data_IF_850167668158
#
_entry.id   IF_850167668158
#
_cell.length_a   1.000
_cell.length_b   1.000
_cell.length_c   1.000
_cell.angle_alpha   90.00
_cell.angle_beta   90.00
_cell.angle_gamma   90.00
#
_symmetry.space_group_name_H-M   'P 1'
#
loop_
_entity.id
_entity.type
_entity.pdbx_description
1 polymer ?
#
# COMPACT_ATOMS: atom_id res chain seq x y z
N UNK A 1 2.09 20.47 21.88
CA UNK A 1 3.49 19.55 22.25
C UNK A 1 3.85 18.69 23.01
N UNK A 2 3.95 17.12 22.46
CA UNK A 2 3.86 16.28 22.89
C UNK A 2 5.66 15.45 22.73
N UNK A 3 6.18 15.17 23.71
CA UNK A 3 7.43 15.05 23.44
C UNK A 3 7.12 13.03 23.33
N UNK A 4 7.83 12.51 22.73
CA UNK A 4 8.53 10.97 22.30
C UNK A 4 8.86 10.72 23.26
N UNK A 5 8.63 9.42 24.30
CA UNK A 5 9.00 8.71 24.76
C UNK A 5 10.40 7.90 24.54
N UNK A 6 11.64 8.06 25.39
CA UNK A 6 12.41 7.51 24.49
C UNK A 6 13.35 6.11 24.32
N UNK A 7 12.27 4.98 24.54
CA UNK A 7 12.67 4.02 25.21
C UNK A 7 12.00 3.37 24.02
N UNK A 8 11.77 3.15 22.98
CA UNK A 8 11.83 2.04 21.84
C UNK A 8 12.41 2.55 20.90
N UNK A 9 13.44 2.10 20.34
CA UNK A 9 14.49 2.16 19.43
C UNK A 9 14.40 0.80 18.25
N UNK A 10 13.16 0.61 17.43
CA UNK A 10 12.22 0.02 16.77
C UNK A 10 11.41 0.06 15.55
N UNK A 11 11.58 0.91 14.46
CA UNK A 11 11.10 0.24 13.01
C UNK A 11 9.51 0.44 12.94
N UNK A 12 8.84 1.48 13.80
CA UNK A 12 7.44 1.98 13.36
C UNK A 12 7.41 3.10 12.21
N UNK A 13 7.40 3.20 11.13
CA UNK A 13 6.53 4.15 11.01
C UNK A 13 5.28 4.60 11.50
N UNK A 14 4.99 4.72 12.23
CA UNK A 14 3.81 4.97 12.80
C UNK A 14 3.31 6.09 12.19
N UNK A 15 2.40 6.32 10.89
CA UNK A 15 1.87 7.09 10.45
C UNK A 15 0.53 7.00 11.13
N UNK A 16 0.07 7.71 12.35
CA UNK A 16 -0.51 7.97 12.89
C UNK A 16 -2.26 7.95 12.77
N UNK A 17 -2.88 7.55 12.16
CA UNK A 17 -4.21 6.86 11.84
C UNK A 17 -4.62 7.38 10.43
N UNK A 18 -3.16 6.65 9.47
CA UNK A 18 -3.66 6.76 7.89
C UNK A 18 -4.73 6.44 7.41
N UNK A 19 -5.86 6.63 6.97
CA UNK A 19 -7.20 6.25 6.82
C UNK A 19 -7.00 6.25 4.78
N UNK A 20 -6.55 5.22 4.10
CA UNK A 20 -6.70 5.33 2.62
C UNK A 20 -7.26 4.11 2.20
N UNK A 21 -7.74 3.77 0.98
CA UNK A 21 -8.65 2.58 0.32
C UNK A 21 -7.58 2.83 -0.94
N UNK A 22 -6.85 1.80 -1.44
CA UNK A 22 -5.85 1.54 -2.44
C UNK A 22 -6.39 1.85 -3.71
N UNK A 23 -7.76 1.82 -3.79
CA UNK A 23 -7.90 1.75 -5.12
C UNK A 23 -8.25 3.55 -5.44
N UNK A 24 -8.14 4.20 -4.99
CA UNK A 24 -8.51 5.48 -4.47
C UNK A 24 -6.83 5.91 -4.75
N UNK A 25 -6.72 7.50 -5.88
CA UNK A 25 -5.42 7.94 -5.49
C UNK A 25 -5.22 8.06 -4.06
N UNK A 26 -3.35 8.78 -3.74
CA UNK A 26 -3.32 9.06 -2.75
C UNK A 26 -3.94 10.44 -1.97
N UNK A 27 -4.37 11.09 -2.92
CA UNK A 27 -5.09 12.65 -2.42
C UNK A 27 -6.06 12.45 -1.60
N UNK A 28 -6.69 10.97 -1.38
CA UNK A 28 -7.73 10.50 -1.11
C UNK A 28 -7.78 9.95 0.53
N UNK A 29 -6.20 10.29 0.93
CA UNK A 29 -5.89 9.70 2.11
C UNK A 29 -6.05 10.50 2.72
N UNK A 30 -6.16 9.96 4.38
CA UNK A 30 -6.80 11.10 5.11
C UNK A 30 -6.21 10.70 6.83
N UNK A 31 -5.97 11.62 7.72
CA UNK A 31 -5.15 11.38 8.97
C UNK A 31 -6.30 11.44 9.92
N UNK A 32 -6.93 10.41 10.86
CA UNK A 32 -8.03 10.55 12.16
C UNK A 32 -6.97 10.31 13.64
N UNK A 33 -6.38 11.62 13.64
CA UNK A 33 -5.50 11.45 15.19
C UNK A 33 -6.71 11.02 16.16
N UNK A 34 -7.81 10.88 15.77
CA UNK A 34 -8.61 10.56 17.40
C UNK A 34 -9.28 12.27 17.67
N UNK A 35 -10.76 12.31 17.83
CA UNK A 35 -11.34 13.61 18.61
C UNK A 35 -12.15 13.78 16.81
N UNK A 36 -12.17 13.32 16.40
CA UNK A 36 -13.52 13.27 14.79
C UNK A 36 -13.17 14.45 14.52
N UNK A 37 -11.59 14.66 14.09
CA UNK A 37 -11.04 16.23 13.20
C UNK A 37 -10.13 14.83 12.10
N UNK A 38 -10.92 15.18 10.67
CA UNK A 38 -9.99 14.52 9.92
C UNK A 38 -9.21 15.71 8.77
N UNK A 39 -8.08 15.44 8.49
CA UNK A 39 -7.15 16.07 7.98
C UNK A 39 -6.14 15.30 6.70
N UNK A 40 -5.94 16.49 5.83
CA UNK A 40 -5.29 15.64 5.32
C UNK A 40 -3.60 15.26 5.55
N UNK A 41 -2.93 14.09 5.23
CA UNK A 41 -1.46 13.78 5.66
C UNK A 41 -0.28 14.94 5.39
N UNK A 42 0.20 15.11 5.98
CA UNK A 42 1.02 15.80 5.84
C UNK A 42 2.56 14.98 4.67
N UNK A 43 1.53 15.40 3.57
CA UNK A 43 2.35 14.94 2.02
C UNK A 43 3.89 14.90 2.11
N UNK A 44 4.23 16.47 2.07
CA UNK A 44 5.55 16.35 2.16
C UNK A 44 6.25 16.30 2.48
N UNK A 45 6.07 15.81 3.62
CA UNK A 45 7.11 15.40 5.49
C UNK A 45 7.46 14.28 4.65
N UNK A 46 8.65 14.10 5.27
CA UNK A 46 9.81 12.62 5.06
C UNK A 46 9.07 11.59 5.69
N UNK A 47 8.61 10.22 4.85
CA UNK A 47 8.01 9.27 5.03
C UNK A 47 8.67 8.37 6.13
N UNK A 48 10.18 8.95 6.36
CA UNK A 48 10.93 7.72 6.85
C UNK A 48 11.69 8.50 8.20
N UNK A 49 11.88 7.66 9.11
CA UNK A 49 13.02 8.02 10.04
C UNK A 49 13.75 7.09 10.22
N UNK A 50 15.12 7.57 9.80
CA UNK A 50 15.79 8.81 9.94
C UNK A 50 15.61 9.40 8.60
N UNK A 51 15.62 10.57 8.26
CA UNK A 51 15.56 11.50 7.36
C UNK A 51 16.72 11.58 6.21
N UNK A 52 17.13 10.19 6.43
CA UNK A 52 18.69 10.61 5.59
C UNK A 52 18.52 9.30 4.63
N UNK A 53 17.15 8.34 4.95
CA UNK A 53 16.64 6.88 3.90
C UNK A 53 16.01 7.21 2.45
N UNK A 54 17.13 7.36 1.84
CA UNK A 54 17.36 7.39 -0.04
C UNK A 54 16.56 6.18 -0.89
N UNK A 55 16.71 4.61 -0.40
CA UNK A 55 16.18 3.78 -1.25
C UNK A 55 15.79 2.97 -0.05
N UNK A 56 14.61 2.34 -0.17
CA UNK A 56 13.66 1.19 0.78
C UNK A 56 12.99 0.09 -0.30
N UNK A 57 13.49 -0.93 0.17
CA UNK A 57 12.46 -2.23 -0.74
C UNK A 57 10.72 -2.23 0.43
N UNK A 58 10.08 -2.02 -0.53
CA UNK A 58 8.61 -2.48 0.06
C UNK A 58 7.98 -3.67 0.07
N UNK A 59 8.06 -3.96 0.75
CA UNK A 59 7.82 -6.05 0.55
C UNK A 59 6.44 -5.69 1.65
N UNK A 60 5.57 -6.96 1.64
CA UNK A 60 4.27 -7.21 2.39
C UNK A 60 4.24 -8.39 3.40
N UNK A 61 3.65 -8.58 4.56
CA UNK A 61 3.60 -9.71 5.04
C UNK A 61 2.10 -10.40 4.61
N UNK A 62 1.07 -9.58 4.42
CA UNK A 62 0.00 -10.16 3.89
C UNK A 62 0.27 -10.93 2.46
N UNK A 63 -0.46 -12.22 3.59
CA UNK A 63 -0.27 -13.37 2.76
C UNK A 63 -0.22 -13.80 1.03
N UNK A 64 -1.27 -13.21 0.74
CA UNK A 64 -1.46 -13.42 -0.58
C UNK A 64 -0.79 -12.38 -1.31
N UNK A 65 -0.06 -10.87 -0.70
CA UNK A 65 0.31 -9.77 -1.65
C UNK A 65 2.38 -10.38 -1.68
N UNK A 66 2.76 -11.17 -0.27
CA UNK A 66 3.90 -11.47 -0.36
C UNK A 66 4.44 -12.80 -1.05
N UNK A 67 3.46 -13.52 -1.57
CA UNK A 67 3.65 -14.47 -2.91
C UNK A 67 3.56 -13.56 -3.93
N UNK A 68 3.09 -12.45 -4.02
CA UNK A 68 3.01 -11.79 -5.61
C UNK A 68 5.01 -11.27 -5.49
N UNK A 69 5.04 -10.27 -4.45
CA UNK A 69 6.13 -9.72 -4.42
C UNK A 69 7.24 -10.17 -4.03
N UNK A 70 7.18 -11.26 -3.89
CA UNK A 70 8.27 -12.30 -4.52
C UNK A 70 9.36 -11.89 -5.45
N UNK A 71 10.72 -12.00 -5.72
CA UNK A 71 11.93 -12.03 -6.78
C UNK A 71 11.37 -12.54 -7.56
N UNK A 72 10.59 -13.18 -8.10
CA UNK A 72 10.25 -14.36 -9.06
C UNK A 72 8.75 -13.68 -10.48
N UNK A 73 8.35 -13.17 -9.27
CA UNK A 73 6.68 -12.82 -9.65
C UNK A 73 6.96 -11.03 -10.16
N UNK A 74 6.20 -10.53 -9.28
CA UNK A 74 6.12 -8.84 -9.47
C UNK A 74 7.18 -8.61 -8.84
N UNK A 75 7.59 -8.42 -7.39
CA UNK A 75 8.84 -8.24 -6.84
C UNK A 75 8.61 -7.25 -5.89
N UNK A 76 9.41 -6.36 -5.11
CA UNK A 76 8.99 -5.40 -4.04
C UNK A 76 8.92 -3.99 -4.93
N UNK A 77 8.08 -2.89 -4.04
CA UNK A 77 8.12 -1.63 -4.24
C UNK A 77 9.49 -1.17 -4.28
N UNK A 78 10.28 -0.94 -5.25
CA UNK A 78 11.60 -0.48 -4.52
C UNK A 78 11.24 1.03 -4.76
N UNK A 79 11.91 2.23 -3.64
CA UNK A 79 12.15 3.47 -3.84
C UNK A 79 13.57 3.56 -3.97
N UNK A 80 13.62 4.34 -4.81
CA UNK A 80 15.57 4.66 -4.73
C UNK A 80 15.76 5.65 -5.45
N UNK A 81 15.16 6.90 -4.76
CA UNK A 81 15.46 8.31 -5.28
C UNK A 81 16.26 9.17 -4.58
N UNK A 82 16.78 10.10 -5.50
CA UNK A 82 18.16 10.96 -4.58
C UNK A 82 17.23 11.90 -3.45
N UNK A 83 16.87 12.03 -3.14
CA UNK A 83 15.74 13.14 -1.95
C UNK A 83 15.28 11.88 -1.27
N UNK A 84 15.57 12.55 0.28
CA UNK A 84 14.49 11.62 1.07
C UNK A 84 12.83 11.32 0.66
N UNK A 85 12.16 10.35 0.44
CA UNK A 85 10.82 10.11 0.43
C UNK A 85 10.22 10.96 1.11
N UNK A 86 8.76 11.53 0.64
CA UNK A 86 7.87 12.15 1.05
C UNK A 86 6.32 11.11 1.77
N UNK A 87 5.73 11.46 2.13
CA UNK A 87 4.54 10.30 2.60
C UNK A 87 3.87 10.33 1.02
N UNK A 88 4.01 11.44 0.21
CA UNK A 88 3.27 11.53 -1.16
C UNK A 88 3.85 10.53 -1.90
N UNK A 89 4.88 9.88 -1.78
CA UNK A 89 5.85 9.65 -2.75
C UNK A 89 5.94 8.05 -2.43
N UNK A 90 5.91 7.44 -1.20
CA UNK A 90 5.40 6.34 -0.64
C UNK A 90 3.91 5.79 -1.33
N UNK A 91 3.05 6.53 -0.63
CA UNK A 91 1.54 6.63 -0.98
C UNK A 91 1.46 6.19 -2.82
N UNK A 92 2.27 7.16 -3.49
CA UNK A 92 2.31 6.90 -4.83
C UNK A 92 2.50 5.52 -5.91
N UNK A 93 3.87 5.30 -5.08
CA UNK A 93 4.75 4.23 -5.48
C UNK A 93 3.46 2.85 -5.26
N UNK A 94 3.02 2.93 -3.73
CA UNK A 94 2.14 1.83 -3.99
C UNK A 94 1.01 1.60 -4.29
N UNK A 95 0.45 2.85 -4.48
CA UNK A 95 -0.84 3.11 -5.42
C UNK A 95 -0.53 2.63 -6.75
N UNK A 96 0.51 3.46 -7.67
CA UNK A 96 1.15 2.68 -9.46
C UNK A 96 1.18 1.56 -9.06
N UNK A 97 1.81 0.88 -8.03
CA UNK A 97 2.41 -0.60 -8.28
C UNK A 97 1.44 -1.41 -8.18
N UNK A 98 0.16 -1.26 -7.22
CA UNK A 98 -1.38 -1.95 -7.20
C UNK A 98 -2.22 -1.66 -8.29
N UNK A 99 -2.23 -0.68 -8.98
CA UNK A 99 -2.72 -0.39 -10.52
C UNK A 99 -2.49 -0.97 -11.25
N UNK A 100 -1.13 -1.49 -11.55
CA UNK A 100 -0.25 -2.50 -13.01
C UNK A 100 -1.23 -3.58 -13.36
N UNK A 101 -1.84 -3.36 -14.57
CA UNK A 101 -2.59 -4.64 -14.63
C UNK A 101 -1.75 -5.92 -14.86
N UNK A 102 -2.72 -6.90 -14.50
CA UNK A 102 -2.48 -8.02 -14.31
C UNK A 102 -1.98 -8.85 -16.08
N UNK A 103 -0.69 -9.41 -16.21
CA UNK A 103 -0.85 -9.78 -17.64
C UNK A 103 -1.44 -11.43 -17.70
N UNK A 104 -1.39 -12.02 -18.80
CA UNK A 104 -1.70 -12.98 -18.94
C UNK A 104 -1.40 -14.74 -17.67
N UNK A 105 -0.18 -14.64 -17.70
CA UNK A 105 0.36 -15.36 -16.69
C UNK A 105 -0.15 -15.31 -15.47
N UNK A 106 -0.58 -14.27 -15.03
CA UNK A 106 -0.38 -13.87 -13.50
C UNK A 106 -2.06 -13.93 -13.61
N UNK A 107 -3.07 -13.85 -14.23
CA UNK A 107 -4.67 -14.02 -14.39
C UNK A 107 -4.62 -15.69 -14.51
N UNK A 108 -3.90 -16.58 -15.72
CA UNK A 108 -4.05 -17.71 -15.45
C UNK A 108 -3.16 -18.50 -14.28
N UNK A 109 -2.18 -17.92 -13.30
CA UNK A 109 -1.37 -18.16 -11.94
C UNK A 109 -2.91 -17.68 -10.80
N UNK A 110 -3.24 -16.74 -10.76
CA UNK A 110 -5.00 -16.73 -10.11
C UNK A 110 -5.66 -17.66 -10.03
N UNK A 111 -6.19 -17.77 -11.29
CA UNK A 111 -7.19 -18.74 -11.71
C UNK A 111 -7.27 -20.25 -11.83
N UNK A 112 -5.38 -20.70 -11.35
CA UNK A 112 -5.39 -21.92 -11.18
C UNK A 112 -6.26 -23.02 -10.01
N UNK A 113 -6.67 -21.93 -8.97
CA UNK A 113 -7.37 -22.27 -7.91
C UNK A 113 -9.04 -21.69 -8.39
N UNK A 114 -9.94 -22.66 -8.22
CA UNK A 114 -11.23 -22.74 -8.85
C UNK A 114 -12.04 -21.30 -8.33
N UNK A 115 -11.68 -21.27 -6.63
CA UNK A 115 -12.51 -20.24 -5.90
C UNK A 115 -11.73 -18.79 -5.41
N UNK A 116 -10.59 -18.64 -6.61
CA UNK A 116 -10.10 -16.99 -6.97
C UNK A 116 -10.77 -17.01 -7.90
N UNK A 117 -11.27 -17.20 -8.81
CA UNK A 117 -12.30 -16.54 -10.16
C UNK A 117 -13.03 -15.68 -9.26
N UNK A 118 -14.51 -16.46 -8.94
CA UNK A 118 -15.23 -15.54 -7.96
C UNK A 118 -14.75 -14.44 -7.20
N UNK A 119 -13.89 -15.05 -6.56
CA UNK A 119 -13.09 -13.89 -5.78
C UNK A 119 -12.68 -12.68 -6.74
N UNK A 120 -11.72 -13.02 -7.79
CA UNK A 120 -11.06 -11.63 -8.56
C UNK A 120 -11.99 -10.89 -9.45
N UNK A 121 -13.36 -11.66 -9.66
CA UNK A 121 -14.04 -10.63 -10.32
C UNK A 121 -15.08 -10.16 -9.34
N UNK A 122 -15.17 -10.65 -8.36
CA UNK A 122 -15.85 -9.57 -7.15
C UNK A 122 -15.16 -8.50 -6.90
N UNK A 123 -13.92 -8.54 -7.15
CA UNK A 123 -12.89 -7.48 -6.28
C UNK A 123 -13.02 -6.11 -7.94
N UNK A 124 -12.52 -6.77 -8.69
CA UNK A 124 -12.50 -6.05 -10.43
C UNK A 124 -13.80 -5.38 -10.19
N UNK A 125 -15.37 -5.86 -10.04
CA UNK A 125 -16.30 -5.40 -10.14
C UNK A 125 -17.14 -4.48 -9.11
N UNK A 126 -16.23 -4.72 -7.76
CA UNK A 126 -16.26 -3.81 -6.49
C UNK A 126 -15.76 -2.38 -7.16
N UNK A 127 -14.23 -2.93 -7.61
CA UNK A 127 -13.53 -1.75 -7.79
C UNK A 127 -13.99 -0.76 -9.08
N UNK A 128 -14.67 -1.27 -10.19
CA UNK A 128 -14.87 -0.53 -11.07
C UNK A 128 -16.15 0.33 -10.36
N UNK A 129 -17.16 0.07 -9.83
CA UNK A 129 -18.64 0.29 -8.98
C UNK A 129 -18.13 1.50 -8.08
N UNK A 130 -17.18 1.46 -7.39
CA UNK A 130 -16.60 2.46 -6.61
C UNK A 130 -15.62 3.09 -6.64
N UNK A 131 -15.23 2.99 -8.21
CA UNK A 131 -14.52 4.28 -9.14
C UNK A 131 -15.15 4.43 -10.39
N UNK A 132 -16.70 4.79 -10.22
CA UNK A 132 -17.19 4.66 -11.55
C UNK A 132 -17.38 6.04 -11.46
N UNK A 133 -16.90 6.72 -12.40
CA UNK A 133 -16.55 8.29 -12.88
C UNK A 133 -15.36 8.64 -12.98
N UNK A 134 -13.98 7.57 -12.33
CA UNK A 134 -12.31 7.88 -12.30
C UNK A 134 -12.50 7.03 -13.80
N UNK A 135 -11.37 7.94 -14.46
CA UNK A 135 -11.09 7.27 -15.63
C UNK A 135 -10.86 5.47 -15.40
N UNK A 136 -11.61 4.77 -16.27
CA UNK A 136 -11.65 3.57 -16.04
C UNK A 136 -10.25 2.54 -16.54
N UNK A 137 -9.98 1.59 -15.54
CA UNK A 137 -9.14 0.12 -15.85
C UNK A 137 -10.19 -0.58 -16.28
N UNK A 138 -10.64 -0.99 -17.09
CA UNK A 138 -11.43 -2.23 -17.48
C UNK A 138 -10.97 -3.18 -17.29
N UNK A 139 -9.54 -3.86 -17.05
CA UNK A 139 -8.68 -5.30 -17.20
C UNK A 139 -8.84 -5.27 -15.25
N UNK A 140 -8.14 -6.74 -15.22
CA UNK A 140 -8.16 -6.97 -13.85
C UNK A 140 -6.37 -5.93 -13.63
N UNK A 141 -6.36 -6.08 -12.27
CA UNK A 141 -5.49 -4.62 -11.80
C UNK A 141 -4.68 -5.82 -10.08
N UNK A 142 -3.34 -5.47 -9.76
CA UNK A 142 -2.73 -6.15 -8.87
C UNK A 142 -3.75 -6.06 -7.58
N UNK A 143 -4.55 -4.70 -7.30
CA UNK A 143 -5.25 -4.86 -6.31
C UNK A 143 -6.26 -5.38 -6.28
N UNK A 144 -6.81 -6.48 -7.60
CA UNK A 144 -8.26 -7.12 -7.45
C UNK A 144 -7.21 -8.35 -7.13
N UNK A 145 -6.24 -9.01 -6.76
CA UNK A 145 -5.85 -9.84 -6.32
C UNK A 145 -5.86 -9.97 -4.70
N UNK A 146 -6.30 -8.52 -4.35
CA UNK A 146 -6.07 -8.58 -2.65
C UNK A 146 -7.78 -8.93 -2.55
N UNK A 147 -8.55 -8.59 -3.07
CA UNK A 147 -10.08 -8.86 -2.91
C UNK A 147 -10.59 -7.94 -1.86
N UNK A 148 -11.46 -8.25 -1.36
CA UNK A 148 -11.68 -7.23 -0.22
C UNK A 148 -10.37 -6.14 0.45
N UNK A 149 -9.00 -6.55 0.80
CA UNK A 149 -8.13 -6.20 1.62
C UNK A 149 -7.66 -5.09 0.85
N UNK A 150 -8.29 -3.65 0.69
CA UNK A 150 -7.90 -2.40 0.15
C UNK A 150 -7.91 -1.21 1.38
N UNK A 151 -8.10 -1.60 2.23
CA UNK A 151 -7.62 -0.52 3.46
C UNK A 151 -6.08 -0.44 3.44
N UNK A 152 -5.37 0.67 3.79
CA UNK A 152 -4.09 0.55 4.04
C UNK A 152 -3.87 0.38 5.43
N UNK A 153 -2.82 -0.29 5.40
CA UNK A 153 -2.60 -0.91 7.49
C UNK A 153 -1.56 0.02 8.17
N UNK A 154 -0.38 0.91 7.40
CA UNK A 154 0.68 1.31 7.81
C UNK A 154 2.00 0.39 7.46
N UNK A 155 3.23 0.98 7.55
CA UNK A 155 4.09 0.55 7.49
C UNK A 155 5.26 0.11 8.02
N UNK A 156 6.08 -0.96 8.16
CA UNK A 156 7.04 -0.95 9.59
C UNK A 156 8.26 -1.13 8.48
N UNK A 157 9.25 -0.54 9.13
CA UNK A 157 10.43 -0.37 8.72
C UNK A 157 11.77 -1.01 9.47
N UNK A 158 12.25 -2.03 8.70
CA UNK A 158 13.95 -2.42 9.78
C UNK A 158 14.52 -2.39 8.57
N UNK A 159 15.91 -2.68 9.17
CA UNK A 159 17.35 -2.41 7.98
C UNK A 159 17.42 -3.77 7.96
N UNK A 160 17.66 -4.36 7.02
CA UNK A 160 18.14 -5.96 7.18
C UNK A 160 19.44 -5.87 5.52
N UNK A 161 20.50 -6.76 6.07
CA UNK A 161 21.16 -6.39 5.02
C UNK A 161 21.84 -5.01 4.60
N UNK A 162 22.14 -3.91 5.58
CA UNK A 162 22.28 -3.24 4.73
C UNK A 162 21.34 -2.54 4.51
N UNK A 163 20.56 -2.41 3.82
CA UNK A 163 19.37 -2.50 3.27
C UNK A 163 17.54 -1.94 4.18
N UNK A 164 17.10 -0.68 3.51
CA UNK A 164 16.08 -0.55 4.32
C UNK A 164 14.93 -1.22 3.58
N UNK A 165 14.25 -1.77 4.73
CA UNK A 165 12.97 -2.67 4.00
C UNK A 165 11.71 -2.04 4.90
N UNK A 166 10.91 -2.05 4.44
CA UNK A 166 9.72 -1.88 4.68
C UNK A 166 8.14 -2.87 4.85
N UNK A 167 7.86 -3.35 5.46
CA UNK A 167 6.26 -4.17 5.55
C UNK A 167 5.14 -3.42 5.05
N UNK A 168 4.23 -3.29 3.87
CA UNK A 168 3.05 -2.28 3.59
C UNK A 168 2.45 -3.62 4.08
N UNK A 169 0.90 -3.25 4.48
CA UNK A 169 -0.08 -4.19 4.83
C UNK A 169 -1.09 -3.54 4.45
N UNK A 170 -2.45 -4.55 4.32
CA UNK A 170 -4.01 -3.89 4.44
C UNK A 170 -4.92 -4.91 4.93
N UNK A 171 -5.92 -4.46 5.27
CA UNK A 171 -6.76 -4.53 5.92
C UNK A 171 -8.45 -4.80 5.05
N UNK A 172 -9.06 -5.65 5.74
CA UNK A 172 -10.23 -5.12 4.85
C UNK A 172 -11.03 -4.01 5.07
N UNK A 173 -11.21 -3.91 3.86
CA UNK A 173 -12.09 -2.18 3.74
C UNK A 173 -13.92 -2.58 3.28
N UNK A 174 -14.16 -1.38 2.39
CA UNK A 174 -13.84 0.34 2.47
C UNK A 174 -13.18 0.68 3.51
N UNK A 175 -12.63 1.59 3.74
CA UNK A 175 -12.63 2.88 4.66
C UNK A 175 -13.68 3.13 4.98
N UNK A 176 -14.19 3.67 6.10
CA UNK A 176 -15.34 4.03 6.34
C UNK A 176 -15.04 5.76 5.87
N UNK A 177 -16.85 5.95 5.39
CA UNK A 177 -16.73 7.24 4.49
C UNK A 177 -16.59 8.29 5.36
#
# INVERSE_FOLDING_TARGET
HYHPNLTDTGGFIHVPSLQWDIIYPPSRARCSPGRGMIHPPHYTGAACAPPTVRRIHLTSTHECLSFWMSPDRWGPIVIDDPHPPTVHRVLEKIHDYLRQPLNQWDIATVLSTPINRTRLDEARRSRLHDTAGMQPYGGYVRSDVLGGHRRFFGCRMLLQDGIWRASVDFIPGPVPR
#
